data_IF_088574950861
#
_entry.id   IF_088574950861
#
_cell.length_a   1.000
_cell.length_b   1.000
_cell.length_c   1.000
_cell.angle_alpha   90.00
_cell.angle_beta   90.00
_cell.angle_gamma   90.00
#
_symmetry.space_group_name_H-M   'P 1'
#
loop_
_entity.id
_entity.type
_entity.pdbx_description
1 polymer ?
#
# COMPACT_ATOMS: atom_id res chain seq x y z
N UNK A 1 29.92 -14.84 -11.31
CA UNK A 1 28.94 -15.26 -10.08
C UNK A 1 27.72 -14.02 -10.21
N UNK A 2 26.50 -14.57 -11.05
CA UNK A 2 26.00 -13.24 -12.01
C UNK A 2 25.00 -12.14 -10.83
N UNK A 3 25.33 -11.27 -10.98
CA UNK A 3 24.26 -10.12 -10.15
C UNK A 3 22.99 -10.26 -11.04
N UNK A 4 22.03 -10.57 -10.50
CA UNK A 4 20.15 -10.58 -11.51
C UNK A 4 19.64 -9.89 -10.98
N UNK A 5 19.14 -8.61 -11.39
CA UNK A 5 17.99 -7.59 -11.56
C UNK A 5 17.43 -7.28 -10.69
N UNK A 6 17.95 -5.64 -10.47
CA UNK A 6 17.45 -4.54 -9.91
C UNK A 6 15.78 -4.31 -10.41
N UNK A 7 14.56 -4.99 -9.37
CA UNK A 7 13.31 -4.80 -10.52
C UNK A 7 12.21 -4.08 -9.12
N UNK A 8 12.91 -2.70 -8.98
CA UNK A 8 11.73 -2.01 -8.89
C UNK A 8 11.80 -0.43 -9.87
N UNK A 9 11.52 -0.87 -11.00
CA UNK A 9 11.89 0.23 -11.75
C UNK A 9 10.13 1.04 -12.41
N UNK A 10 9.80 1.72 -11.33
CA UNK A 10 8.92 2.93 -11.75
C UNK A 10 10.31 4.38 -11.31
N UNK A 11 10.96 4.08 -12.42
CA UNK A 11 11.46 5.75 -11.98
C UNK A 11 10.68 6.97 -12.22
N UNK A 12 10.20 7.96 -11.19
CA UNK A 12 9.57 9.05 -11.52
C UNK A 12 10.84 9.96 -12.02
N UNK A 13 11.14 10.71 -12.96
CA UNK A 13 12.03 11.24 -13.52
C UNK A 13 13.03 11.96 -12.65
N UNK A 14 13.85 11.96 -12.48
CA UNK A 14 14.73 12.88 -11.10
C UNK A 14 14.30 14.41 -11.97
N UNK A 15 14.06 15.03 -10.94
CA UNK A 15 13.59 16.29 -10.89
C UNK A 15 14.38 16.97 -9.76
N UNK A 16 16.09 16.92 -10.03
CA UNK A 16 16.86 18.19 -9.31
C UNK A 16 16.53 19.43 -10.08
N UNK A 17 16.19 20.04 -9.16
CA UNK A 17 17.23 20.90 -8.45
C UNK A 17 16.51 22.43 -7.76
N UNK A 18 16.23 22.29 -6.26
CA UNK A 18 16.93 23.70 -5.64
C UNK A 18 16.55 23.75 -4.03
N UNK A 19 17.36 25.22 -3.25
CA UNK A 19 18.35 24.88 -2.58
C UNK A 19 18.35 24.77 -1.19
N UNK A 20 19.00 24.64 -0.14
CA UNK A 20 19.03 24.32 0.87
C UNK A 20 18.72 26.34 1.98
N UNK A 21 17.64 25.86 2.29
CA UNK A 21 17.72 26.31 3.59
C UNK A 21 16.84 27.79 4.11
N UNK A 22 15.64 27.80 4.79
CA UNK A 22 15.39 28.33 6.48
C UNK A 22 14.52 27.49 7.08
N UNK A 23 14.60 27.36 8.08
CA UNK A 23 14.14 26.74 9.30
C UNK A 23 12.94 27.21 9.55
N UNK A 24 11.18 26.46 10.04
CA UNK A 24 10.41 26.74 10.50
C UNK A 24 9.47 26.85 9.27
N UNK A 25 8.70 25.93 9.14
CA UNK A 25 7.30 25.15 8.72
C UNK A 25 7.51 23.86 8.41
N UNK A 26 6.27 23.14 9.31
CA UNK A 26 6.04 21.82 8.88
C UNK A 26 5.81 21.18 7.64
N UNK A 27 6.90 20.94 6.64
CA UNK A 27 6.41 21.06 5.33
C UNK A 27 6.93 19.59 4.77
N UNK A 28 5.79 18.81 5.31
CA UNK A 28 5.61 17.15 5.06
C UNK A 28 4.16 16.66 5.38
N UNK A 29 2.98 17.08 4.58
CA UNK A 29 1.78 16.88 4.92
C UNK A 29 1.78 15.00 4.94
N UNK A 30 2.06 14.37 5.36
CA UNK A 30 1.79 13.15 5.70
C UNK A 30 0.65 12.57 6.24
N UNK A 31 -0.21 13.85 6.93
CA UNK A 31 -1.20 13.54 7.25
C UNK A 31 -2.70 12.84 6.02
N UNK A 32 -2.07 12.49 5.23
CA UNK A 32 -2.72 12.06 4.09
C UNK A 32 -3.19 10.31 4.02
N UNK A 33 -2.00 9.66 5.12
CA UNK A 33 -2.49 8.61 5.18
C UNK A 33 -3.30 8.18 6.16
N UNK A 34 -4.30 9.27 6.29
CA UNK A 34 -5.38 9.21 7.55
C UNK A 34 -6.74 7.96 6.78
N UNK A 35 -7.33 7.43 7.29
CA UNK A 35 -8.13 6.31 6.74
C UNK A 35 -9.30 6.53 6.77
N UNK A 36 -10.38 7.29 5.60
CA UNK A 36 -11.32 6.81 5.73
C UNK A 36 -11.49 6.46 4.07
N UNK A 37 -10.87 5.11 3.66
CA UNK A 37 -11.19 3.89 2.55
C UNK A 37 -12.24 3.50 3.53
N UNK A 38 -13.73 3.73 3.76
CA UNK A 38 -15.02 3.03 4.52
C UNK A 38 -13.89 1.73 5.01
N UNK A 39 -14.08 1.02 5.83
CA UNK A 39 -13.53 -0.31 6.34
C UNK A 39 -12.46 -1.21 5.95
N UNK A 40 -11.38 -0.26 5.90
CA UNK A 40 -9.69 -0.55 5.88
C UNK A 40 -9.69 -0.96 7.46
N UNK A 41 -10.37 -0.29 8.55
CA UNK A 41 -10.22 -0.78 9.82
C UNK A 41 -10.61 -2.22 10.57
N UNK A 42 -11.82 -2.18 9.71
CA UNK A 42 -12.13 -3.37 9.82
C UNK A 42 -11.18 -4.53 9.19
N UNK A 43 -10.76 -4.49 8.26
CA UNK A 43 -9.51 -5.41 7.58
C UNK A 43 -8.00 -5.39 8.59
N UNK A 44 -7.98 -4.41 9.11
CA UNK A 44 -6.09 -4.80 10.09
C UNK A 44 -7.04 -5.41 11.14
N UNK A 45 -7.84 -5.26 12.02
CA UNK A 45 -8.32 -5.98 12.85
C UNK A 45 -8.34 -7.55 12.74
N UNK A 46 -9.15 -7.83 11.32
CA UNK A 46 -9.27 -9.59 10.51
C UNK A 46 -8.10 -9.70 10.50
N UNK A 47 -6.98 -9.45 9.98
CA UNK A 47 -5.73 -9.72 9.86
C UNK A 47 -4.68 -9.65 11.13
N UNK A 48 -5.36 -8.76 12.55
CA UNK A 48 -5.05 -9.09 13.72
C UNK A 48 -5.37 -10.42 13.83
N UNK A 49 -6.16 -10.87 14.21
CA UNK A 49 -6.73 -12.36 14.40
C UNK A 49 -6.08 -13.16 13.72
N UNK A 50 -6.41 -13.21 12.11
CA UNK A 50 -5.09 -13.84 11.65
C UNK A 50 -3.53 -14.26 12.01
N UNK A 51 -2.93 -13.09 12.09
CA UNK A 51 -1.68 -13.03 12.39
C UNK A 51 -1.72 -14.11 14.11
N UNK A 52 -2.64 -13.74 14.63
CA UNK A 52 -2.67 -14.31 16.50
C UNK A 52 -2.91 -15.69 16.42
N UNK A 53 -4.02 -16.15 15.56
CA UNK A 53 -3.79 -17.32 14.68
C UNK A 53 -2.81 -18.32 14.39
N UNK A 54 -1.98 -17.43 13.97
CA UNK A 54 -0.57 -18.70 13.23
C UNK A 54 0.60 -18.61 14.74
N UNK A 55 0.06 -17.72 15.55
CA UNK A 55 1.04 -18.16 16.81
C UNK A 55 0.52 -19.23 17.78
N UNK A 56 -1.07 -19.07 17.36
CA UNK A 56 -1.54 -20.49 18.45
C UNK A 56 -2.67 -21.17 17.72
N UNK A 57 -2.41 -22.17 16.98
CA UNK A 57 -3.48 -22.68 15.90
C UNK A 57 -4.37 -23.12 16.54
N UNK A 58 -5.77 -22.89 16.51
CA UNK A 58 -6.87 -23.66 17.26
C UNK A 58 -7.11 -24.95 16.60
N UNK A 59 -6.84 -26.25 16.95
CA UNK A 59 -7.57 -27.14 16.50
C UNK A 59 -8.73 -27.09 15.88
N UNK A 60 -9.45 -27.12 14.72
CA UNK A 60 -10.84 -27.55 14.03
C UNK A 60 -11.26 -26.15 13.30
N UNK A 61 -10.88 -24.99 13.52
CA UNK A 61 -11.59 -23.98 12.88
C UNK A 61 -10.81 -23.87 11.43
N UNK A 62 -11.95 -24.05 10.57
CA UNK A 62 -11.49 -23.80 8.77
C UNK A 62 -11.85 -22.18 8.59
N UNK A 63 -10.55 -21.44 8.32
CA UNK A 63 -10.95 -20.45 8.51
C UNK A 63 -11.19 -20.12 6.91
N UNK A 64 -12.34 -18.70 6.60
CA UNK A 64 -13.21 -19.00 5.45
C UNK A 64 -12.39 -18.60 4.07
N UNK A 65 -12.21 -19.67 3.42
CA UNK A 65 -11.79 -19.65 2.34
C UNK A 65 -12.26 -18.87 1.27
N UNK A 66 -11.37 -17.68 0.88
CA UNK A 66 -12.18 -16.67 -0.58
C UNK A 66 -11.84 -17.36 -1.65
N UNK A 67 -13.36 -17.21 -2.43
CA UNK A 67 -13.42 -17.96 -3.74
C UNK A 67 -12.29 -17.16 -4.67
N UNK A 68 -11.27 -17.99 -5.47
CA UNK A 68 -10.47 -17.65 -6.68
C UNK A 68 -10.95 -16.14 -7.23
N UNK A 69 -10.54 -15.28 -7.59
CA UNK A 69 -11.12 -14.13 -8.07
C UNK A 69 -12.44 -13.33 -7.16
N UNK A 70 -12.35 -13.30 -5.78
CA UNK A 70 -13.77 -12.75 -5.49
C UNK A 70 -13.68 -11.38 -5.31
N UNK A 71 -12.48 -10.90 -5.67
CA UNK A 71 -12.07 -9.58 -5.19
C UNK A 71 -11.25 -8.44 -6.55
N UNK A 72 -11.69 -9.52 -7.68
CA UNK A 72 -11.39 -8.93 -8.64
C UNK A 72 -12.89 -7.86 -9.30
N UNK A 73 -12.24 -7.41 -9.95
CA UNK A 73 -13.28 -5.73 -10.55
C UNK A 73 -12.38 -5.66 -12.36
N UNK A 74 -13.45 -5.43 -12.94
CA UNK A 74 -13.40 -4.69 -14.59
C UNK A 74 -13.23 -3.44 -14.34
N UNK A 75 -11.62 -3.16 -14.32
CA UNK A 75 -11.19 -1.86 -14.65
C UNK A 75 -11.90 -0.75 -15.49
N UNK A 76 -12.50 0.26 -15.02
CA UNK A 76 -12.34 1.64 -16.00
C UNK A 76 -11.91 2.76 -16.36
N UNK A 77 -11.39 2.96 -16.75
CA UNK A 77 -10.27 4.53 -16.87
C UNK A 77 -11.43 6.03 -16.79
N UNK A 78 -12.65 5.64 -17.15
CA UNK A 78 -13.14 7.14 -16.52
C UNK A 78 -13.39 7.17 -14.76
N UNK A 79 -13.42 5.80 -14.42
CA UNK A 79 -13.63 5.57 -13.49
C UNK A 79 -12.74 6.27 -12.14
N UNK A 80 -11.66 5.62 -12.91
CA UNK A 80 -10.39 6.25 -12.25
C UNK A 80 -9.70 7.30 -12.09
N UNK A 81 -10.22 8.39 -13.61
CA UNK A 81 -9.89 9.68 -13.60
C UNK A 81 -10.82 10.53 -12.71
N UNK A 82 -11.89 10.28 -12.30
CA UNK A 82 -12.64 10.57 -11.00
C UNK A 82 -12.08 9.92 -9.70
N UNK A 83 -11.91 8.67 -9.67
CA UNK A 83 -10.85 9.00 -8.18
C UNK A 83 -9.38 9.31 -8.05
N UNK A 84 -8.60 9.85 -9.14
CA UNK A 84 -7.42 10.51 -8.75
C UNK A 84 -7.71 12.00 -8.59
N UNK A 85 -8.94 12.37 -9.28
CA UNK A 85 -9.11 13.62 -8.73
C UNK A 85 -9.86 14.04 -7.71
N UNK A 86 -10.72 12.99 -6.99
CA UNK A 86 -11.64 12.76 -5.59
C UNK A 86 -9.87 12.72 -4.74
N UNK A 87 -8.85 11.77 -5.12
CA UNK A 87 -7.62 11.59 -4.37
C UNK A 87 -6.91 12.95 -4.24
N UNK A 88 -6.60 13.78 -5.15
CA UNK A 88 -6.20 15.00 -5.07
C UNK A 88 -7.18 16.24 -4.30
N UNK A 89 -8.06 16.36 -4.28
CA UNK A 89 -9.32 17.35 -4.02
C UNK A 89 -8.96 16.87 -2.26
N UNK A 90 -8.98 15.28 -1.88
CA UNK A 90 -9.05 15.40 -0.14
C UNK A 90 -7.73 15.98 0.43
N UNK A 91 -6.86 15.12 -0.97
CA UNK A 91 -4.78 15.78 -0.38
C UNK A 91 -4.96 17.53 -0.27
N UNK A 92 -5.44 18.25 -0.57
CA UNK A 92 -5.39 19.26 -0.93
C UNK A 92 -5.83 20.37 0.66
N UNK A 93 -6.93 19.61 1.41
CA UNK A 93 -7.08 19.81 2.86
C UNK A 93 -5.57 19.41 3.73
N UNK A 94 -4.50 19.03 3.11
CA UNK A 94 -3.48 18.88 4.43
C UNK A 94 -2.50 19.09 3.53
N UNK A 95 -1.74 19.35 1.74
CA UNK A 95 -0.70 19.76 1.54
C UNK A 95 -1.69 20.25 0.07
N UNK A 96 -1.98 21.42 -0.02
CA UNK A 96 -2.58 22.08 -1.32
C UNK A 96 -1.75 21.93 -2.46
N UNK A 97 -0.20 22.61 -2.00
CA UNK A 97 0.94 22.28 -3.61
C UNK A 97 1.05 20.69 -3.77
N UNK A 98 1.40 19.64 -2.71
CA UNK A 98 1.43 18.65 -2.92
C UNK A 98 0.41 17.84 -3.72
N UNK A 99 -0.65 18.44 -3.51
CA UNK A 99 -1.79 17.85 -4.42
C UNK A 99 -1.59 18.25 -5.42
N UNK A 100 -1.28 19.81 -5.75
CA UNK A 100 -1.34 20.02 -7.38
C UNK A 100 -0.46 19.32 -7.89
N UNK A 101 0.86 19.69 -7.50
CA UNK A 101 1.96 18.54 -8.13
C UNK A 101 1.52 16.88 -8.73
N UNK A 102 0.36 16.24 -7.67
CA UNK A 102 -0.07 14.99 -8.06
C UNK A 102 -1.04 14.92 -9.10
N UNK A 103 -2.15 16.41 -9.03
CA UNK A 103 -2.66 16.40 -9.85
C UNK A 103 -2.42 16.41 -11.63
N UNK A 104 -1.00 17.42 -11.73
CA UNK A 104 0.02 17.40 -12.93
C UNK A 104 0.38 15.56 -13.38
N UNK A 105 0.64 15.34 -12.19
CA UNK A 105 1.21 13.66 -12.42
C UNK A 105 0.32 12.96 -13.68
N UNK A 106 -0.90 12.59 -12.30
CA UNK A 106 -2.27 12.13 -12.73
C UNK A 106 -2.88 12.38 -14.65
N UNK A 107 -2.23 13.81 -14.77
CA UNK A 107 -2.79 14.70 -15.64
C UNK A 107 -1.92 13.60 -16.95
N UNK A 108 -0.21 13.62 -16.63
CA UNK A 108 0.28 12.96 -17.34
C UNK A 108 0.75 11.65 -17.83
N UNK A 109 0.58 10.88 -16.81
CA UNK A 109 0.31 9.81 -16.96
C UNK A 109 -0.69 8.50 -16.37
N UNK A 110 -1.18 7.52 -16.86
CA UNK A 110 -2.20 6.79 -15.93
C UNK A 110 -0.78 5.74 -14.96
N UNK A 111 -0.66 6.23 -13.70
CA UNK A 111 -0.14 5.69 -12.69
C UNK A 111 -0.18 4.43 -11.84
N UNK A 112 -1.22 3.97 -11.97
CA UNK A 112 -2.13 2.78 -11.64
C UNK A 112 -1.72 1.38 -12.56
N UNK A 113 -1.74 2.09 -14.26
CA UNK A 113 -1.37 1.54 -15.03
C UNK A 113 0.02 0.98 -15.00
N UNK A 114 0.60 2.01 -15.19
CA UNK A 114 2.15 2.08 -15.11
C UNK A 114 2.49 0.82 -13.73
N UNK A 115 2.00 -0.14 -12.48
CA UNK A 115 2.36 -0.60 -11.78
C UNK A 115 1.66 -2.26 -12.37
N UNK A 116 1.10 -2.46 -13.73
CA UNK A 116 0.99 -3.69 -14.00
C UNK A 116 2.02 -4.82 -14.22
N UNK A 117 2.67 -4.07 -14.79
CA UNK A 117 4.04 -4.84 -15.31
C UNK A 117 5.01 -5.10 -13.93
N UNK A 118 5.00 -4.31 -12.84
CA UNK A 118 5.84 -4.93 -11.50
C UNK A 118 4.98 -5.44 -10.93
N UNK A 119 4.16 -5.12 -10.91
CA UNK A 119 3.14 -6.34 -10.27
C UNK A 119 3.08 -7.51 -10.39
N UNK A 120 2.55 -7.93 -11.74
CA UNK A 120 2.79 -8.94 -12.83
C UNK A 120 4.03 -9.81 -12.44
N UNK A 121 5.03 -9.23 -12.21
CA UNK A 121 6.58 -9.63 -12.06
C UNK A 121 6.15 -10.73 -10.73
N UNK A 122 6.20 -10.19 -9.39
CA UNK A 122 5.81 -10.64 -8.40
C UNK A 122 4.29 -11.99 -7.91
N UNK A 123 3.50 -11.74 -9.29
CA UNK A 123 2.17 -12.54 -9.47
C UNK A 123 0.84 -12.04 -8.92
N UNK A 124 0.88 -10.11 -8.46
CA UNK A 124 -0.03 -9.51 -8.43
C UNK A 124 -0.88 -8.93 -9.32
N UNK A 125 -2.05 -8.08 -9.18
CA UNK A 125 -2.58 -7.34 -10.39
C UNK A 125 -2.95 -6.72 -9.64
N UNK A 126 -3.39 -5.10 -10.93
CA UNK A 126 -4.04 -4.18 -10.33
C UNK A 126 -5.54 -3.78 -10.34
N UNK A 127 -5.76 -5.10 -10.77
CA UNK A 127 -7.82 -4.97 -11.28
C UNK A 127 -8.18 -6.19 -10.13
N UNK A 128 -6.88 -6.66 -9.16
CA UNK A 128 -7.73 -7.32 -7.61
C UNK A 128 -7.50 -6.48 -6.55
N UNK A 129 -8.60 -6.21 -5.62
CA UNK A 129 -8.72 -5.62 -3.98
C UNK A 129 -7.57 -5.70 -3.36
N UNK A 130 -7.75 -7.55 -2.92
CA UNK A 130 -6.79 -8.27 -2.24
C UNK A 130 -4.83 -7.91 -2.80
N UNK A 131 -4.97 -8.19 -4.03
CA UNK A 131 -3.25 -7.98 -4.68
C UNK A 131 -3.15 -6.37 -4.15
N UNK A 132 -4.29 -5.40 -4.39
CA UNK A 132 -3.67 -4.05 -3.78
C UNK A 132 -3.51 -3.72 -2.99
N UNK A 133 -4.36 -4.15 -1.79
CA UNK A 133 -4.03 -4.60 -0.44
C UNK A 133 -2.52 -4.98 -0.04
N UNK A 134 -2.30 -6.17 -0.28
CA UNK A 134 -1.25 -6.65 -0.47
C UNK A 134 0.15 -5.86 -0.37
N UNK A 135 0.51 -4.99 -1.90
CA UNK A 135 0.93 -4.24 -2.07
C UNK A 135 1.17 -2.99 -1.22
N UNK A 136 0.04 -2.67 -0.72
CA UNK A 136 -0.02 -0.81 0.23
C UNK A 136 1.05 -1.73 1.68
N UNK A 137 0.29 -2.82 2.18
CA UNK A 137 0.58 -3.74 3.80
C UNK A 137 2.47 -3.77 3.40
N UNK A 138 2.79 -4.23 2.08
CA UNK A 138 4.28 -4.81 1.82
C UNK A 138 5.15 -3.37 2.06
N UNK A 139 4.49 -2.10 0.94
CA UNK A 139 5.73 -0.79 1.31
C UNK A 139 5.37 -0.40 2.24
N UNK A 140 4.04 -0.11 3.10
CA UNK A 140 3.71 0.28 4.77
C UNK A 140 4.94 -0.47 5.56
N UNK A 141 5.30 -1.36 5.51
CA UNK A 141 5.56 -2.17 6.41
C UNK A 141 7.70 -2.05 6.36
N UNK A 142 7.61 -1.90 4.99
CA UNK A 142 9.42 -1.51 4.91
C UNK A 142 9.51 0.12 4.63
N UNK A 143 8.44 0.49 5.05
CA UNK A 143 8.76 2.11 4.71
C UNK A 143 9.12 2.12 6.11
N UNK A 144 8.44 1.33 7.12
CA UNK A 144 8.32 1.47 8.66
C UNK A 144 9.55 0.83 9.00
N UNK A 145 10.46 0.18 8.55
CA UNK A 145 11.75 -0.54 9.06
C UNK A 145 12.65 0.38 8.11
N UNK A 146 12.61 1.02 7.34
CA UNK A 146 13.34 1.78 6.43
C UNK A 146 14.32 0.59 5.26
N UNK A 147 13.41 -0.33 4.79
CA UNK A 147 13.93 -1.16 3.97
C UNK A 147 13.40 -1.11 2.93
N UNK A 148 14.38 -1.34 1.67
CA UNK A 148 14.04 -0.80 0.15
C UNK A 148 14.11 -2.77 -0.43
N UNK A 149 14.04 -4.13 0.12
CA UNK A 149 14.57 -5.13 -0.36
C UNK A 149 13.45 -5.67 -1.12
N UNK A 150 14.05 -6.48 -2.41
CA UNK A 150 13.22 -6.99 -3.41
C UNK A 150 12.14 -8.21 -3.14
N UNK A 151 11.16 -8.14 -3.45
CA UNK A 151 10.25 -8.88 -2.62
C UNK A 151 9.96 -9.90 -3.65
N UNK A 152 10.47 -11.37 -3.29
CA UNK A 152 9.60 -12.46 -3.58
C UNK A 152 8.46 -12.92 -4.32
N UNK A 153 7.86 -13.44 -5.08
CA UNK A 153 6.65 -13.99 -5.79
C UNK A 153 6.35 -14.80 -4.55
N UNK A 154 6.78 -15.96 -3.65
CA UNK A 154 6.33 -16.72 -3.26
C UNK A 154 5.46 -15.56 -1.83
N UNK A 155 6.86 -15.05 -1.58
CA UNK A 155 6.28 -13.86 -0.27
C UNK A 155 5.21 -13.03 -0.60
N UNK A 156 5.36 -12.35 -1.58
CA UNK A 156 4.21 -11.13 -2.56
C UNK A 156 2.62 -12.03 -2.26
N UNK A 157 2.71 -13.36 -2.66
CA UNK A 157 1.49 -14.17 -2.97
C UNK A 157 0.91 -14.56 -1.53
N UNK A 158 1.84 -14.88 -0.29
CA UNK A 158 1.81 -14.91 1.24
C UNK A 158 0.74 -13.84 1.43
N UNK A 159 1.57 -13.06 1.29
CA UNK A 159 0.39 -11.33 2.05
C UNK A 159 -0.49 -11.54 1.15
N UNK A 160 -0.76 -11.43 0.08
CA UNK A 160 -2.10 -11.83 -0.58
C UNK A 160 -3.50 -12.69 -0.32
N UNK A 161 -2.70 -13.66 -0.06
CA UNK A 161 -3.36 -14.49 0.64
C UNK A 161 -3.78 -14.53 1.98
N UNK A 162 -3.14 -13.72 2.95
CA UNK A 162 -3.70 -12.97 4.45
C UNK A 162 -4.65 -12.16 4.01
N UNK A 163 -4.70 -10.64 2.89
CA UNK A 163 -5.16 -9.83 2.86
C UNK A 163 -6.47 -11.19 1.84
N UNK A 164 -6.62 -11.39 1.29
CA UNK A 164 -7.93 -12.45 0.82
C UNK A 164 -8.59 -12.82 2.05
N UNK A 165 -7.92 -13.39 2.95
CA UNK A 165 -8.51 -14.23 4.19
C UNK A 165 -9.15 -13.16 5.26
N UNK A 166 -8.09 -12.06 5.38
CA UNK A 166 -8.93 -10.43 6.43
C UNK A 166 -9.96 -10.44 5.53
N UNK A 167 -10.17 -9.93 4.09
CA UNK A 167 -11.47 -9.71 3.42
C UNK A 167 -12.16 -10.28 3.25
N UNK A 168 -12.10 -11.62 3.49
CA UNK A 168 -13.20 -12.68 3.37
C UNK A 168 -13.98 -13.00 4.98
N UNK A 169 -13.06 -12.67 5.67
CA UNK A 169 -13.63 -12.61 7.01
C UNK A 169 -14.32 -11.34 7.57
N UNK A 170 -13.95 -10.18 7.28
CA UNK A 170 -14.85 -8.78 7.76
C UNK A 170 -15.92 -8.64 6.98
N UNK A 171 -16.15 -9.36 5.16
CA UNK A 171 -17.51 -9.46 4.92
C UNK A 171 -17.55 -7.86 4.28
N UNK A 172 -16.61 -6.93 4.21
CA UNK A 172 -16.41 -5.54 3.93
C UNK A 172 -16.80 -5.22 2.05
N UNK A 173 -16.77 -6.54 1.61
CA UNK A 173 -16.55 -6.48 0.26
C UNK A 173 -17.39 -7.58 -0.81
N UNK A 174 -18.72 -7.64 0.51
CA UNK A 174 -19.40 -8.83 0.35
C UNK A 174 -20.88 -8.13 -0.42
N UNK A 175 -20.84 -8.59 -2.13
CA UNK A 175 -22.23 -7.50 -2.70
C UNK A 175 -21.61 -6.49 -3.39
N UNK A 176 -20.09 -5.85 -2.85
CA UNK A 176 -19.50 -4.95 -3.61
C UNK A 176 -19.46 -5.29 -5.32
N UNK A 177 -19.89 -3.91 -5.93
CA UNK A 177 -19.43 -4.27 -7.04
C UNK A 177 -18.14 -3.19 -7.78
N UNK A 178 -18.02 -3.44 -9.38
CA UNK A 178 -16.71 -2.83 -9.68
C UNK A 178 -16.20 -1.72 -9.60
N UNK A 179 -17.03 -0.62 -9.30
CA UNK A 179 -16.94 0.45 -9.15
C UNK A 179 -16.10 0.70 -7.82
N UNK A 180 -16.80 0.02 -6.74
CA UNK A 180 -16.61 -0.03 -5.48
C UNK A 180 -15.05 -0.80 -5.05
N UNK A 181 -15.28 -1.81 -5.85
CA UNK A 181 -13.94 -2.27 -5.56
C UNK A 181 -12.37 -1.74 -5.78
N UNK A 182 -13.11 -0.86 -7.46
CA UNK A 182 -11.97 -0.63 -8.06
C UNK A 182 -11.82 0.79 -7.45
N UNK A 183 -12.11 1.90 -6.75
CA UNK A 183 -12.01 2.98 -5.86
C UNK A 183 -10.99 2.99 -4.89
N UNK A 184 -11.96 1.11 -3.75
CA UNK A 184 -10.50 0.79 -3.22
C UNK A 184 -9.10 0.81 -3.39
N UNK A 185 -8.87 -0.57 -4.69
CA UNK A 185 -7.94 -1.12 -5.34
C UNK A 185 -7.14 0.42 -5.64
N UNK A 186 -7.50 1.12 -6.38
CA UNK A 186 -6.72 2.19 -6.47
C UNK A 186 -6.22 2.92 -5.03
N UNK A 187 -7.10 3.71 -4.61
CA UNK A 187 -6.45 4.00 -3.32
C UNK A 187 -5.27 3.59 -2.46
N UNK A 188 -5.40 2.56 -2.28
CA UNK A 188 -4.34 1.30 -2.20
C UNK A 188 -2.81 1.58 -2.71
N UNK A 189 -3.64 1.57 -4.29
CA UNK A 189 -2.34 1.37 -5.04
C UNK A 189 -1.45 2.67 -5.45
N UNK A 190 -2.17 3.51 -5.15
CA UNK A 190 -1.73 5.13 -5.03
C UNK A 190 -0.93 5.08 -3.68
N UNK A 191 -1.41 4.93 -2.30
CA UNK A 191 -0.65 4.85 -1.12
C UNK A 191 0.74 4.26 -1.10
N UNK A 192 0.42 2.63 -1.76
CA UNK A 192 1.66 2.17 -1.79
C UNK A 192 2.93 2.83 -2.71
N UNK A 193 2.76 3.70 -4.04
CA UNK A 193 3.12 4.16 -5.05
C UNK A 193 3.75 5.29 -4.14
N UNK A 194 3.25 5.97 -3.21
CA UNK A 194 3.33 7.10 -2.49
C UNK A 194 4.79 6.77 -1.45
N UNK A 195 4.00 5.90 -0.68
CA UNK A 195 5.04 5.11 0.26
C UNK A 195 6.41 4.45 -0.44
N UNK A 196 6.53 4.11 -1.16
CA UNK A 196 7.58 3.74 -2.09
C UNK A 196 8.22 4.98 -2.37
N UNK A 197 7.62 5.82 -3.38
CA UNK A 197 8.56 6.77 -3.73
C UNK A 197 9.33 7.63 -2.42
N UNK A 198 8.79 7.92 -1.20
CA UNK A 198 9.10 8.77 -0.43
C UNK A 198 10.28 7.49 0.53
N UNK A 199 10.07 6.53 0.73
CA UNK A 199 11.13 5.24 0.67
C UNK A 199 12.46 5.76 0.63
N UNK A 200 12.65 5.58 -0.73
CA UNK A 200 13.16 5.61 -2.01
C UNK A 200 14.21 7.45 -1.72
N UNK A 201 13.27 8.17 -1.47
CA UNK A 201 13.82 9.70 -1.54
C UNK A 201 14.08 9.66 0.17
N UNK A 202 14.14 9.17 0.97
CA UNK A 202 14.62 8.82 2.48
C UNK A 202 16.02 8.56 2.55
N UNK A 203 16.57 8.23 1.15
CA UNK A 203 17.86 6.68 1.62
C UNK A 203 19.13 8.03 1.48
N UNK A 204 19.87 7.37 2.53
CA UNK A 204 21.18 8.09 2.62
C UNK A 204 21.08 9.53 3.39
N UNK A 205 19.20 9.98 3.88
CA UNK A 205 19.32 10.57 5.12
C UNK A 205 18.26 10.34 6.37
N UNK A 206 19.22 9.93 7.35
CA UNK A 206 18.47 9.07 8.73
C UNK A 206 17.42 10.20 8.57
N UNK A 207 17.96 11.29 9.19
CA UNK A 207 16.42 12.55 9.59
C UNK A 207 15.27 12.05 8.71
N UNK A 208 14.94 11.78 7.85
CA UNK A 208 13.91 11.80 6.65
C UNK A 208 13.34 10.65 6.65
N UNK A 209 14.04 9.47 6.83
CA UNK A 209 14.09 8.14 6.94
C UNK A 209 12.88 7.69 8.17
N UNK A 210 13.20 8.20 9.08
CA UNK A 210 12.87 8.32 10.77
C UNK A 210 11.39 9.16 10.36
N UNK A 211 11.81 10.18 9.67
CA UNK A 211 9.95 11.02 9.48
C UNK A 211 8.99 9.92 8.64
N UNK A 212 9.74 9.21 7.60
CA UNK A 212 8.76 8.37 6.62
C UNK A 212 8.51 7.23 7.25
N UNK A 213 9.21 6.78 8.28
CA UNK A 213 8.88 5.35 8.87
C UNK A 213 7.50 5.78 10.35
N UNK A 214 7.70 7.04 10.61
CA UNK A 214 6.88 7.78 12.19
C UNK A 214 5.38 7.85 11.16
N UNK A 215 5.38 8.68 10.12
CA UNK A 215 4.25 8.82 9.53
C UNK A 215 3.99 7.23 8.97
N UNK A 216 4.94 6.73 8.61
CA UNK A 216 3.45 5.56 7.77
C UNK A 216 3.37 4.25 8.86
N UNK A 217 4.04 4.37 10.02
CA UNK A 217 3.62 3.76 11.13
C UNK A 217 2.19 4.43 11.54
N UNK A 218 2.25 5.75 11.64
CA UNK A 218 1.13 5.82 12.20
C UNK A 218 -0.30 5.85 11.34
N UNK A 219 -0.15 5.79 10.19
CA UNK A 219 -1.34 6.08 8.98
C UNK A 219 -1.98 4.38 8.88
N UNK A 220 -0.93 3.49 9.21
CA UNK A 220 -1.09 2.06 9.26
C UNK A 220 -1.68 1.36 10.51
N UNK A 221 -1.37 2.32 11.85
CA UNK A 221 -2.16 2.15 12.54
C UNK A 221 -3.79 2.83 12.45
N UNK A 222 -3.84 3.73 11.71
CA UNK A 222 -5.10 3.94 11.36
C UNK A 222 -6.38 3.38 11.02
N UNK A 223 -5.54 2.46 10.34
CA UNK A 223 -6.36 1.09 9.41
C UNK A 223 -5.98 0.46 10.59
N UNK A 224 -5.56 0.32 11.62
CA UNK A 224 -5.72 -1.14 13.11
C UNK A 224 -4.46 -2.42 12.64
N UNK A 225 -3.74 -1.75 11.72
CA UNK A 225 -2.01 -2.43 11.27
C UNK A 225 -1.03 -2.17 12.28
N UNK A 226 -0.62 -2.73 12.95
CA UNK A 226 0.74 -2.56 13.74
C UNK A 226 1.88 -3.51 13.36
N UNK A 227 2.72 -2.31 12.28
CA UNK A 227 3.59 -3.12 11.48
C UNK A 227 4.70 -3.37 12.33
N UNK A 228 5.05 -3.03 13.31
CA UNK A 228 6.11 -2.95 14.31
C UNK A 228 5.76 -4.54 14.86
N UNK A 229 4.67 -5.43 14.80
CA UNK A 229 4.33 -6.37 15.11
C UNK A 229 4.34 -6.99 14.56
N UNK A 230 4.90 -7.30 13.64
CA UNK A 230 5.28 -7.74 12.28
C UNK A 230 6.71 -8.24 11.49
N UNK A 231 6.76 -9.30 11.32
CA UNK A 231 8.21 -9.58 10.03
C UNK A 231 7.29 -10.05 8.61
N UNK A 232 8.04 -9.54 7.39
CA UNK A 232 8.00 -10.17 6.48
C UNK A 232 8.87 -11.15 6.25
N UNK A 233 8.15 -12.56 5.74
CA UNK A 233 8.88 -13.94 5.36
C UNK A 233 8.04 -14.14 4.08
N UNK A 234 8.88 -15.47 3.39
CA UNK A 234 8.25 -16.04 2.90
C UNK A 234 6.73 -16.83 2.75
N UNK A 235 6.08 -16.98 4.07
CA UNK A 235 4.58 -17.26 4.94
C UNK A 235 3.93 -16.05 4.80
N UNK A 236 4.41 -14.88 4.46
CA UNK A 236 3.69 -13.55 4.37
C UNK A 236 4.05 -13.46 6.03
N UNK A 237 3.23 -11.71 6.71
CA UNK A 237 3.62 -11.73 7.47
C UNK A 237 2.93 -12.36 8.81
N UNK A 238 4.37 -12.85 9.84
CA UNK A 238 4.16 -13.37 11.26
C UNK A 238 4.74 -12.65 11.90
N UNK A 239 4.18 -12.39 13.27
CA UNK A 239 4.49 -11.90 14.56
C UNK A 239 5.79 -11.94 14.64
N UNK A 240 6.17 -10.62 14.92
CA UNK A 240 7.81 -10.57 15.46
C UNK A 240 8.08 -11.16 16.33
N UNK A 241 9.26 -11.36 16.64
CA UNK A 241 9.82 -11.69 17.51
C UNK A 241 10.48 -10.92 18.87
#
# INVERSE_FOLDING_TARGET
>A
MRRFLRVLLCGFGAIAIWPAAAPAQDGWGWTIITPSVAGTDTLGLALRRITEEQQHPQPGAAAPSAAAGAFRYTPSRDRRAVNLARFVARSRAADPQGADNLAKVFASVDVVEQMRAPLAAVGLRIDDVADAYAVYWINAWQASRGVDDDVSRATALAVRDQAARAMAASGQLRGAGDAAKQEMAEALLIQAALISDALKQSQGNPELSRQVAAAVSQGARGMSLDLAAMTLTEKGFVPAE
#
